data_IF_756891679950
#
_entry.id   IF_756891679950
#
_cell.length_a   1.000
_cell.length_b   1.000
_cell.length_c   1.000
_cell.angle_alpha   90.00
_cell.angle_beta   90.00
_cell.angle_gamma   90.00
#
_symmetry.space_group_name_H-M   'P 1'
#
loop_
_entity.id
_entity.type
_entity.pdbx_description
1 polymer ?
#
# COMPACT_ATOMS: atom_id res chain seq x y z
N UNK A 1 10.46 29.61 20.41
CA UNK A 1 8.68 28.54 20.36
C UNK A 1 9.14 28.31 19.02
N UNK A 2 9.31 26.77 19.03
CA UNK A 2 9.34 26.33 17.96
C UNK A 2 7.80 25.63 17.16
N UNK A 3 7.87 26.34 15.87
CA UNK A 3 6.66 26.42 14.89
C UNK A 3 6.79 25.05 13.92
N UNK A 4 5.83 24.20 14.30
CA UNK A 4 5.18 23.38 12.77
C UNK A 4 6.19 21.39 12.86
N UNK A 5 5.15 20.91 13.88
CA UNK A 5 4.93 19.56 13.17
C UNK A 5 3.42 19.15 13.45
N UNK A 6 2.97 19.49 13.02
CA UNK A 6 1.45 18.85 12.54
C UNK A 6 1.86 17.37 12.54
N UNK A 7 1.93 16.49 12.70
CA UNK A 7 1.87 14.80 12.58
C UNK A 7 1.21 14.30 11.79
N UNK A 8 0.65 15.00 10.16
CA UNK A 8 -0.25 14.36 9.77
C UNK A 8 1.00 12.81 9.18
N UNK A 9 0.44 12.07 9.42
CA UNK A 9 0.82 10.62 8.69
C UNK A 9 0.53 11.17 7.32
N UNK A 10 1.79 11.56 6.41
CA UNK A 10 1.65 11.52 5.05
C UNK A 10 0.89 10.88 4.06
N UNK A 11 0.21 10.64 3.51
CA UNK A 11 -1.28 9.96 2.79
C UNK A 11 0.42 8.82 2.25
N UNK A 12 1.30 9.51 1.61
CA UNK A 12 2.68 8.79 1.21
C UNK A 12 3.19 7.50 2.19
N UNK A 13 3.33 8.25 3.18
CA UNK A 13 4.15 6.78 4.64
C UNK A 13 3.01 5.88 4.49
N UNK A 14 1.10 6.21 4.60
CA UNK A 14 0.54 5.27 4.98
C UNK A 14 0.28 4.09 3.67
N UNK A 15 0.09 4.61 2.46
CA UNK A 15 0.37 3.86 1.31
C UNK A 15 1.48 3.18 0.86
N UNK A 16 3.35 3.41 1.28
CA UNK A 16 4.02 2.52 1.39
C UNK A 16 4.09 2.03 2.48
N UNK A 17 3.45 2.00 4.06
CA UNK A 17 3.35 0.90 4.59
C UNK A 17 2.02 -0.13 4.17
N UNK A 18 1.15 0.52 3.77
CA UNK A 18 0.21 -0.73 2.88
C UNK A 18 0.96 -1.54 1.64
N UNK A 19 1.82 -0.76 1.14
CA UNK A 19 2.25 -1.77 -0.45
C UNK A 19 2.77 -2.78 0.37
N UNK A 20 3.87 -2.42 1.27
CA UNK A 20 4.72 -3.08 2.15
C UNK A 20 4.35 -4.06 2.64
N UNK A 21 3.13 -4.14 3.13
CA UNK A 21 2.44 -5.12 4.00
C UNK A 21 1.97 -5.92 3.01
N UNK A 22 1.41 -5.54 1.49
CA UNK A 22 1.18 -6.58 0.42
C UNK A 22 2.33 -7.48 -0.37
N UNK A 23 3.59 -6.86 0.01
CA UNK A 23 4.45 -7.27 -1.22
C UNK A 23 5.02 -8.16 0.14
N UNK A 24 4.46 -8.27 1.14
CA UNK A 24 5.57 -9.25 2.80
C UNK A 24 6.79 -8.37 3.44
N UNK A 25 6.89 -7.26 2.67
CA UNK A 25 7.35 -6.29 3.92
C UNK A 25 8.37 -5.31 3.34
N UNK A 26 9.04 -3.96 4.02
CA UNK A 26 10.07 -3.14 3.65
C UNK A 26 10.56 -3.63 2.09
N UNK A 27 11.51 -5.06 2.76
CA UNK A 27 12.37 -5.72 1.55
C UNK A 27 11.48 -6.62 0.04
N UNK A 28 10.56 -6.58 0.27
CA UNK A 28 9.53 -6.80 -0.66
C UNK A 28 9.05 -5.65 -1.70
N UNK A 29 9.13 -4.15 -0.67
CA UNK A 29 8.66 -3.05 -1.53
C UNK A 29 10.07 -2.51 -2.17
N UNK A 30 11.31 -2.70 -1.80
CA UNK A 30 12.29 -2.48 -2.29
C UNK A 30 12.88 -3.20 -3.41
N UNK A 31 12.53 -4.54 -3.68
CA UNK A 31 12.26 -5.20 -4.51
C UNK A 31 12.02 -4.98 -5.67
N UNK A 32 10.81 -4.64 -5.31
CA UNK A 32 9.35 -4.10 -6.27
C UNK A 32 9.44 -3.09 -7.05
N UNK A 33 10.39 -2.07 -5.96
CA UNK A 33 10.50 -0.92 -6.78
C UNK A 33 11.71 -0.20 -7.11
N UNK A 34 12.66 -1.37 -7.16
CA UNK A 34 13.64 -1.47 -7.88
C UNK A 34 14.64 -0.03 -6.69
N UNK A 35 14.59 0.19 -5.79
CA UNK A 35 15.16 1.10 -4.81
C UNK A 35 15.71 0.19 -3.70
N UNK A 36 16.73 1.05 -2.83
CA UNK A 36 17.71 0.69 -1.84
C UNK A 36 16.40 0.32 -0.91
N UNK A 37 16.66 -0.55 0.42
CA UNK A 37 15.80 -0.88 1.85
C UNK A 37 16.01 0.61 2.48
N UNK A 38 17.17 1.12 2.61
CA UNK A 38 17.85 2.25 3.38
C UNK A 38 16.27 3.35 3.17
N UNK A 39 16.40 3.52 1.86
CA UNK A 39 15.51 4.88 1.03
C UNK A 39 14.24 4.56 1.51
N UNK A 40 13.21 2.90 1.59
CA UNK A 40 12.21 2.51 1.78
C UNK A 40 12.42 2.84 3.32
N UNK A 41 12.88 2.32 4.08
CA UNK A 41 13.22 3.29 5.64
C UNK A 41 13.00 4.18 5.84
N UNK A 42 13.91 5.15 5.40
CA UNK A 42 13.35 6.74 5.05
C UNK A 42 12.22 6.94 5.28
N UNK A 43 11.67 6.42 4.22
CA UNK A 43 10.17 6.94 3.43
C UNK A 43 9.01 6.70 4.55
N UNK A 44 9.35 5.13 5.27
CA UNK A 44 8.41 4.98 5.98
C UNK A 44 8.33 5.51 7.22
N UNK A 45 9.33 6.06 7.49
CA UNK A 45 9.90 7.14 9.12
C UNK A 45 9.39 8.49 8.67
N UNK A 46 9.00 8.54 7.54
CA UNK A 46 8.97 9.89 7.06
C UNK A 46 10.43 11.15 7.09
N UNK A 47 11.48 10.72 7.32
CA UNK A 47 12.50 11.23 7.44
C UNK A 47 13.07 11.70 6.14
N UNK A 48 12.47 10.69 5.06
CA UNK A 48 12.86 11.51 3.74
C UNK A 48 11.77 11.84 2.97
N UNK A 49 11.59 13.09 1.69
CA UNK A 49 10.37 12.42 0.51
C UNK A 49 10.41 11.98 -0.10
N UNK A 50 9.18 11.27 0.03
CA UNK A 50 8.99 9.72 -1.03
C UNK A 50 9.09 10.67 -2.76
N UNK A 51 10.15 10.22 -3.73
CA UNK A 51 10.08 10.72 -5.34
C UNK A 51 8.31 10.28 -5.88
N UNK A 52 7.84 11.13 -6.19
CA UNK A 52 6.03 11.24 -6.66
C UNK A 52 6.08 9.77 -7.80
N UNK A 53 7.28 9.28 -8.53
CA UNK A 53 6.97 7.90 -9.10
C UNK A 53 6.56 6.29 -8.56
N UNK A 54 8.12 6.78 -7.21
CA UNK A 54 7.82 5.85 -5.92
C UNK A 54 6.30 5.96 -5.44
N UNK A 55 5.77 6.80 -5.12
CA UNK A 55 4.67 6.70 -4.57
C UNK A 55 3.46 6.19 -5.41
N UNK A 56 3.34 6.35 -6.78
CA UNK A 56 2.61 6.05 -7.70
C UNK A 56 2.66 4.44 -7.72
N UNK A 57 4.00 3.88 -7.94
CA UNK A 57 4.27 2.16 -7.97
C UNK A 57 4.07 2.03 -6.65
N UNK A 58 3.89 2.14 -5.67
CA UNK A 58 3.18 1.95 -4.25
C UNK A 58 1.64 2.18 -4.37
N UNK A 59 0.99 2.90 -4.80
CA UNK A 59 -0.08 3.33 -5.09
C UNK A 59 -1.06 1.95 -5.70
N UNK A 60 0.12 1.82 -7.17
CA UNK A 60 -0.16 0.54 -7.86
C UNK A 60 -0.60 -0.21 -7.45
N UNK A 61 0.46 -1.10 -6.03
CA UNK A 61 0.17 -2.07 -5.68
C UNK A 61 -0.39 -2.55 -5.39
N UNK A 62 -1.23 -1.27 -4.40
CA UNK A 62 -2.01 -1.49 -3.12
C UNK A 62 -3.38 -1.63 -3.80
N UNK A 63 -3.87 -0.57 -5.10
CA UNK A 63 -5.06 -0.51 -6.07
C UNK A 63 -5.13 -1.99 -7.02
N UNK A 64 -3.65 -3.09 -7.10
CA UNK A 64 -4.03 -3.78 -8.01
C UNK A 64 -4.22 -5.30 -7.15
N UNK A 65 -3.81 -5.22 -5.60
CA UNK A 65 -4.36 -6.23 -4.66
C UNK A 65 -5.63 -6.09 -4.37
N UNK A 66 -6.38 -4.56 -3.70
CA UNK A 66 -7.39 -3.88 -3.66
C UNK A 66 -8.51 -4.69 -4.78
N UNK A 67 -8.48 -4.50 -6.00
CA UNK A 67 -9.18 -5.42 -7.09
C UNK A 67 -8.70 -6.90 -6.80
N UNK A 68 -8.10 -7.42 -6.76
CA UNK A 68 -8.29 -8.61 -6.61
C UNK A 68 -8.91 -9.27 -5.48
N UNK A 69 -8.79 -8.76 -4.83
CA UNK A 69 -9.46 -9.29 -3.34
C UNK A 69 -11.16 -8.65 -3.33
N UNK A 70 -11.69 -7.60 -4.19
CA UNK A 70 -13.22 -7.86 -4.88
C UNK A 70 -13.58 -8.62 -5.80
N UNK A 71 -12.96 -9.28 -6.85
CA UNK A 71 -13.31 -9.95 -7.50
C UNK A 71 -13.23 -11.94 -7.32
N UNK A 72 -12.99 -11.41 -5.82
CA UNK A 72 -12.73 -12.73 -4.80
C UNK A 72 -14.08 -13.57 -4.29
N UNK A 73 -14.54 -12.22 -4.05
CA UNK A 73 -15.76 -12.10 -2.94
C UNK A 73 -17.03 -12.26 -3.45
N UNK A 74 -17.49 -11.95 -4.88
CA UNK A 74 -18.29 -12.39 -5.53
C UNK A 74 -18.90 -13.57 -5.71
N UNK A 75 -19.14 -14.46 -4.91
CA UNK A 75 -19.96 -15.74 -5.01
C UNK A 75 -21.09 -15.61 -4.80
N UNK A 76 -21.98 -15.49 -5.79
CA UNK A 76 -23.59 -15.38 -5.83
C UNK A 76 -23.83 -16.78 -4.74
N UNK A 77 -23.82 -17.23 -3.42
CA UNK A 77 -24.18 -17.93 -2.98
C UNK A 77 -25.57 -18.16 -3.03
N UNK A 78 -25.37 -19.35 -4.46
CA UNK A 78 -26.72 -20.32 -4.38
C UNK A 78 -28.34 -20.12 -3.93
N UNK A 79 -28.70 -19.04 -4.42
CA UNK A 79 -30.32 -19.57 -4.27
C UNK A 79 -30.78 -20.73 -4.82
N UNK A 80 -30.46 -21.57 -3.92
CA UNK A 80 -31.56 -22.89 -4.16
C UNK A 80 -32.98 -22.21 -4.92
N UNK A 81 -33.70 -22.89 -5.91
CA UNK A 81 -34.75 -22.72 -6.68
C UNK A 81 -36.00 -23.29 -5.33
N UNK A 82 -36.90 -22.80 -4.51
CA UNK A 82 -37.84 -23.87 -3.83
C UNK A 82 -38.28 -24.48 -4.76
N UNK A 83 -38.13 -25.66 -4.63
CA UNK A 83 -39.06 -26.99 -5.44
C UNK A 83 -40.06 -27.12 -4.61
N UNK A 84 -41.44 -27.10 -5.16
CA UNK A 84 -42.75 -27.42 -5.77
C UNK A 84 -42.71 -28.45 -3.69
#
# INVERSE_FOLDING_TARGET
MARGKEKMPTVHARTLRRAAQIVGGPSGLAAQLGVPLDDVVCWLQGTKRVPQEIFLAAVDIVVAHDVKEISSVNTPALRKPDSG
#
